data_IF_756791523968
#
_entry.id   IF_756791523968
#
_cell.length_a   1.000
_cell.length_b   1.000
_cell.length_c   1.000
_cell.angle_alpha   90.00
_cell.angle_beta   90.00
_cell.angle_gamma   90.00
#
_symmetry.space_group_name_H-M   'P 1'
#
loop_
_entity.id
_entity.type
_entity.pdbx_description
1 polymer ?
#
# COMPACT_ATOMS: atom_id res chain seq x y z
N UNK A 1 -6.71 -15.88 -11.43
CA UNK A 1 -7.88 -14.79 -11.98
C UNK A 1 -7.95 -14.18 -13.20
N UNK A 2 -9.02 -13.85 -14.05
CA UNK A 2 -8.82 -13.08 -15.13
C UNK A 2 -9.89 -12.27 -15.24
N UNK A 3 -9.74 -11.12 -15.58
CA UNK A 3 -11.17 -10.21 -16.09
C UNK A 3 -11.07 -10.04 -17.44
N UNK A 4 -12.62 -10.14 -18.06
CA UNK A 4 -12.62 -9.86 -19.29
C UNK A 4 -13.96 -9.37 -19.24
N UNK A 5 -13.92 -7.73 -20.02
CA UNK A 5 -14.73 -6.80 -20.53
C UNK A 5 -15.20 -6.40 -21.56
N UNK A 6 -15.30 -7.45 -22.24
CA UNK A 6 -14.89 -7.61 -23.97
C UNK A 6 -14.33 -6.29 -24.37
N UNK A 7 -13.28 -6.13 -24.22
CA UNK A 7 -12.70 -4.06 -25.06
C UNK A 7 -13.02 -4.93 -26.81
N UNK A 8 -12.74 -3.59 -27.39
CA UNK A 8 -12.90 -3.84 -28.48
C UNK A 8 -11.06 -3.96 -29.24
N UNK A 9 -11.51 -4.80 -30.40
CA UNK A 9 -9.93 -5.22 -30.75
C UNK A 9 -8.92 -3.64 -31.09
N UNK A 10 -9.19 -2.34 -31.09
CA UNK A 10 -9.14 -1.24 -31.28
C UNK A 10 -8.14 -1.59 -30.00
N UNK A 11 -9.00 -1.18 -28.79
CA UNK A 11 -8.44 -0.94 -27.36
C UNK A 11 -7.60 -1.92 -26.99
N UNK A 12 -7.57 -3.08 -27.53
CA UNK A 12 -6.50 -4.30 -27.21
C UNK A 12 -5.09 -4.00 -27.61
N UNK A 13 -4.93 -3.10 -28.97
CA UNK A 13 -3.82 -3.13 -29.66
C UNK A 13 -3.18 -1.74 -29.14
N UNK A 14 -4.09 -0.87 -28.28
CA UNK A 14 -3.23 0.58 -28.05
C UNK A 14 -2.30 -0.07 -26.98
N UNK A 15 -1.27 1.26 -26.64
CA UNK A 15 -0.34 1.21 -25.47
C UNK A 15 -0.90 1.94 -24.04
N UNK A 16 -0.78 1.28 -23.52
CA UNK A 16 -1.21 2.37 -22.10
C UNK A 16 -1.52 3.43 -21.83
N UNK A 17 -0.33 3.89 -22.20
CA UNK A 17 -0.12 6.07 -22.39
C UNK A 17 -1.29 6.51 -23.22
N UNK A 18 -1.53 5.38 -24.57
CA UNK A 18 -2.57 5.86 -25.40
C UNK A 18 -4.67 5.46 -24.80
N UNK A 19 -4.53 4.71 -24.25
CA UNK A 19 -5.37 4.30 -23.34
C UNK A 19 -6.09 5.04 -22.06
N UNK A 20 -5.15 5.37 -21.42
CA UNK A 20 -4.94 6.57 -20.15
C UNK A 20 -5.44 7.77 -21.02
N UNK A 21 -5.03 8.59 -22.18
CA UNK A 21 -5.17 9.65 -22.42
C UNK A 21 -6.51 9.42 -22.85
N UNK A 22 -7.10 8.37 -24.16
CA UNK A 22 -8.54 8.35 -24.57
C UNK A 22 -9.41 8.06 -23.10
N UNK A 23 -8.99 8.00 -21.66
CA UNK A 23 -9.88 7.20 -20.70
C UNK A 23 -10.56 8.83 -20.17
N UNK A 24 -9.63 10.04 -20.64
CA UNK A 24 -9.85 11.46 -19.90
C UNK A 24 -11.56 12.07 -20.54
N UNK A 25 -11.57 11.41 -22.33
CA UNK A 25 -12.87 11.92 -22.92
C UNK A 25 -13.87 10.99 -22.45
N UNK A 26 -13.21 9.51 -22.62
CA UNK A 26 -14.71 8.71 -22.17
C UNK A 26 -14.02 7.68 -21.19
N UNK A 27 -14.73 6.00 -20.57
CA UNK A 27 -14.27 5.42 -19.71
C UNK A 27 -14.88 4.31 -20.73
N UNK A 28 -13.97 3.16 -21.20
CA UNK A 28 -14.52 2.14 -21.79
C UNK A 28 -13.80 0.54 -20.72
N UNK A 29 -14.62 -0.30 -21.22
CA UNK A 29 -14.14 -1.67 -21.02
C UNK A 29 -12.43 -1.72 -21.08
N UNK A 30 -12.08 -1.53 -22.33
CA UNK A 30 -10.28 -1.89 -21.96
C UNK A 30 -9.42 -1.00 -21.02
N UNK A 31 -10.20 0.33 -20.68
CA UNK A 31 -9.20 0.95 -19.85
C UNK A 31 -9.57 0.30 -18.45
N UNK A 32 -10.54 0.04 -17.99
CA UNK A 32 -10.96 -0.73 -16.74
C UNK A 32 -10.49 -2.04 -16.50
N UNK A 33 -10.51 -2.64 -17.45
CA UNK A 33 -9.72 -4.34 -17.77
C UNK A 33 -8.19 -3.99 -17.21
N UNK A 34 -7.32 -3.43 -18.93
CA UNK A 34 -6.00 -3.13 -18.81
C UNK A 34 -5.62 -2.26 -17.21
N UNK A 35 -6.28 -1.34 -16.36
CA UNK A 35 -6.30 -0.85 -15.41
C UNK A 35 -6.29 -2.12 -14.03
N UNK A 36 -7.32 -3.01 -13.99
CA UNK A 36 -7.23 -3.68 -12.84
C UNK A 36 -5.85 -5.16 -13.28
N UNK A 37 -5.91 -5.62 -14.54
CA UNK A 37 -4.61 -6.05 -14.99
C UNK A 37 -3.06 -5.35 -14.33
N UNK A 38 -3.17 -4.09 -14.63
CA UNK A 38 -2.07 -3.27 -14.37
C UNK A 38 -1.61 -2.93 -12.45
N UNK A 39 -2.86 -3.18 -11.95
CA UNK A 39 -2.87 -3.00 -10.51
C UNK A 39 -2.41 -4.10 -9.98
N UNK A 40 -2.59 -5.32 -10.50
CA UNK A 40 -2.33 -6.67 -9.85
C UNK A 40 -0.71 -6.83 -10.29
N UNK A 41 -0.47 -6.50 -11.32
CA UNK A 41 0.90 -6.44 -12.17
C UNK A 41 1.59 -5.72 -10.87
N UNK A 42 1.73 -4.48 -10.34
CA UNK A 42 2.48 -3.72 -9.83
C UNK A 42 2.42 -4.25 -8.04
N UNK A 43 1.24 -4.56 -7.71
CA UNK A 43 1.61 -5.29 -6.66
C UNK A 43 2.36 -6.20 -6.42
N UNK A 44 2.10 -7.24 -7.23
CA UNK A 44 2.80 -8.63 -7.68
C UNK A 44 4.02 -8.24 -7.13
N UNK A 45 4.69 -7.28 -7.98
CA UNK A 45 5.86 -6.94 -8.75
C UNK A 45 6.61 -6.35 -7.29
N UNK A 46 6.03 -5.32 -6.99
CA UNK A 46 6.67 -4.56 -5.80
C UNK A 46 6.70 -5.33 -4.18
N UNK A 47 5.93 -6.35 -4.15
CA UNK A 47 5.62 -7.29 -3.17
C UNK A 47 6.66 -8.41 -2.82
N UNK A 48 7.73 -8.47 -1.58
CA UNK A 48 8.43 -9.32 -1.86
C UNK A 48 9.09 -9.43 0.06
N UNK A 49 10.23 -9.06 0.64
CA UNK A 49 10.03 -9.05 1.92
C UNK A 49 9.14 -8.32 3.23
N UNK A 50 8.82 -6.92 2.35
CA UNK A 50 8.17 -6.27 2.43
C UNK A 50 7.22 -6.16 1.92
N UNK A 51 5.90 -5.36 2.17
CA UNK A 51 4.45 -5.47 1.29
C UNK A 51 4.77 -4.17 0.58
N UNK A 52 4.24 -3.72 -0.31
CA UNK A 52 4.65 -2.37 -1.51
C UNK A 52 4.08 -1.47 -0.21
N UNK A 53 5.27 -0.28 -0.69
CA UNK A 53 5.65 1.08 0.04
C UNK A 53 5.11 2.04 -0.81
N UNK A 54 4.57 3.38 -0.30
CA UNK A 54 4.31 4.31 -1.24
C UNK A 54 4.16 4.06 -2.45
N UNK A 55 5.68 3.84 -3.06
CA UNK A 55 5.82 3.38 -4.72
C UNK A 55 5.72 2.86 -5.27
N UNK A 56 6.07 1.51 -3.93
CA UNK A 56 6.01 -0.18 -4.07
C UNK A 56 7.44 -0.36 -3.94
N UNK A 57 8.31 -0.44 -5.51
CA UNK A 57 9.70 0.11 -5.17
C UNK A 57 10.11 0.31 -6.34
N UNK A 58 9.86 1.80 -6.73
CA UNK A 58 10.13 2.15 -7.93
C UNK A 58 10.37 3.95 -7.14
N UNK A 59 11.44 4.44 -6.70
CA UNK A 59 11.56 5.18 -6.30
C UNK A 59 13.23 5.59 -7.21
N UNK A 60 13.13 7.10 -7.22
CA UNK A 60 14.21 7.91 -8.16
C UNK A 60 15.22 8.69 -7.78
N UNK A 61 14.56 9.12 -6.53
CA UNK A 61 15.04 9.99 -5.34
C UNK A 61 15.60 9.31 -4.01
N UNK A 62 16.15 10.13 -3.41
CA UNK A 62 16.79 10.03 -2.03
C UNK A 62 15.75 10.91 -0.98
N UNK A 63 14.72 11.55 -1.88
CA UNK A 63 13.94 12.65 -0.87
C UNK A 63 12.35 12.22 -1.52
N UNK A 64 12.01 10.91 -1.66
CA UNK A 64 10.82 10.27 -2.37
C UNK A 64 9.71 11.44 -1.17
N UNK A 65 8.86 11.74 -1.53
CA UNK A 65 7.21 12.13 -1.22
C UNK A 65 7.20 11.46 -0.20
N UNK A 66 6.90 12.09 1.14
CA UNK A 66 6.37 11.46 2.22
C UNK A 66 7.41 10.07 3.15
N UNK A 67 8.52 10.17 2.19
CA UNK A 67 9.53 8.99 2.74
C UNK A 67 9.43 8.25 1.76
N UNK A 68 8.38 7.83 0.94
CA UNK A 68 8.60 6.69 0.35
C UNK A 68 8.16 5.10 1.22
N UNK A 69 7.69 6.01 2.64
CA UNK A 69 7.90 4.80 3.53
C UNK A 69 6.30 3.52 3.74
N UNK A 70 6.01 2.96 5.02
CA UNK A 70 4.61 2.06 4.67
C UNK A 70 3.88 3.09 5.94
N UNK A 71 3.02 3.74 4.89
CA UNK A 71 1.91 4.67 5.79
C UNK A 71 0.62 3.57 6.13
N UNK A 72 0.59 3.25 7.54
CA UNK A 72 -0.48 2.44 8.12
C UNK A 72 -1.94 3.26 8.25
N UNK A 73 -2.12 4.46 7.89
CA UNK A 73 -3.40 5.12 8.20
C UNK A 73 -4.54 4.94 6.55
N UNK A 74 -3.86 4.45 5.98
CA UNK A 74 -4.63 4.09 5.00
C UNK A 74 -4.06 3.34 3.19
N UNK A 75 -3.03 3.58 3.21
CA UNK A 75 -1.88 3.44 2.30
C UNK A 75 -1.70 2.15 1.76
N UNK A 76 -0.96 1.11 2.75
CA UNK A 76 -0.70 0.29 2.87
C UNK A 76 -1.71 -1.03 2.58
N UNK A 77 -3.06 -0.58 3.34
CA UNK A 77 -3.75 -1.20 3.37
C UNK A 77 -4.62 -0.83 2.43
N UNK A 78 -4.75 0.08 1.57
CA UNK A 78 -5.54 0.03 0.46
C UNK A 78 -4.93 -0.94 -0.52
N UNK A 79 -3.13 -0.80 -0.73
CA UNK A 79 -2.98 -1.86 -1.64
C UNK A 79 -2.56 -2.99 -1.26
N UNK A 80 -2.91 -3.55 -0.20
CA UNK A 80 -2.99 -5.09 0.45
C UNK A 80 -4.55 -5.26 0.07
N UNK A 81 -5.52 -4.78 -0.29
CA UNK A 81 -7.02 -5.43 -0.12
C UNK A 81 -7.64 -6.06 -1.04
N UNK A 82 -6.78 -5.24 -2.30
CA UNK A 82 -7.45 -6.94 -3.21
C UNK A 82 -6.11 -7.70 -3.42
N UNK A 83 -5.43 -8.36 -2.30
CA UNK A 83 -4.89 -9.52 -2.14
C UNK A 83 -5.62 -11.14 -2.12
N UNK A 84 -6.39 -10.97 -1.47
CA UNK A 84 -7.56 -11.77 -1.10
C UNK A 84 -8.29 -12.24 -2.61
N UNK A 85 -9.24 -10.86 -2.67
CA UNK A 85 -9.94 -11.18 -3.93
C UNK A 85 -9.35 -11.42 -5.23
N UNK A 86 -7.77 -10.81 -5.49
CA UNK A 86 -7.07 -10.65 -6.43
C UNK A 86 -6.98 -12.27 -6.52
N UNK A 87 -6.93 -13.09 -5.88
CA UNK A 87 -6.12 -14.56 -6.18
C UNK A 87 -4.67 -14.19 -6.00
N UNK A 88 -4.11 -13.74 -5.01
CA UNK A 88 -2.84 -13.11 -4.19
C UNK A 88 -2.55 -13.21 -3.19
N UNK A 89 -3.17 -14.51 -2.50
CA UNK A 89 -3.19 -14.86 -1.30
C UNK A 89 -1.61 -14.34 -0.57
N UNK A 90 -0.95 -15.37 -1.33
CA UNK A 90 0.79 -15.52 -1.01
C UNK A 90 1.17 -14.39 -0.44
N UNK A 91 0.91 -13.11 -0.76
CA UNK A 91 1.52 -11.61 -0.74
C UNK A 91 1.41 -11.57 0.66
N UNK A 92 -0.27 -11.84 1.38
CA UNK A 92 0.16 -11.43 2.21
C UNK A 92 0.96 -11.58 3.70
N UNK A 93 1.74 -12.64 3.32
CA UNK A 93 3.21 -12.82 4.46
C UNK A 93 3.75 -11.76 4.39
N UNK A 94 4.02 -11.12 3.78
CA UNK A 94 5.22 -9.79 4.06
C UNK A 94 4.51 -9.03 4.50
N UNK A 95 3.44 -8.70 4.82
CA UNK A 95 2.45 -7.71 5.46
C UNK A 95 2.36 -8.03 6.60
N UNK A 96 2.04 -9.97 6.97
CA UNK A 96 1.94 -10.24 8.14
C UNK A 96 3.61 -9.93 8.88
N UNK A 97 4.31 -10.30 8.07
CA UNK A 97 6.02 -10.48 8.66
C UNK A 97 6.21 -8.77 8.94
N UNK A 98 6.30 -8.29 8.20
CA UNK A 98 6.35 -6.81 8.44
C UNK A 98 5.91 -6.13 9.90
N UNK A 99 4.84 -6.53 10.40
CA UNK A 99 4.28 -6.12 11.26
C UNK A 99 4.62 -7.23 12.47
N UNK A 100 5.30 -8.10 12.40
CA UNK A 100 5.23 -9.03 13.73
C UNK A 100 7.22 -8.62 13.58
N UNK A 101 7.68 -8.23 12.75
CA UNK A 101 9.20 -7.76 13.03
C UNK A 101 9.15 -6.57 13.79
N UNK A 102 7.97 -5.81 14.05
CA UNK A 102 8.01 -4.31 14.31
C UNK A 102 7.05 -4.54 16.21
N UNK A 103 6.85 -5.46 16.47
CA UNK A 103 5.92 -5.87 17.61
C UNK A 103 6.75 -5.69 18.88
N UNK A 104 7.55 -5.59 18.70
CA UNK A 104 8.88 -5.07 20.04
C UNK A 104 8.78 -3.53 20.04
N UNK A 105 8.91 -2.93 18.99
CA UNK A 105 8.70 -1.50 19.22
C UNK A 105 7.31 -1.31 19.38
N UNK A 106 6.82 -1.69 18.76
CA UNK A 106 5.19 -1.21 18.85
C UNK A 106 4.62 -1.70 20.70
N UNK A 107 4.81 -2.41 21.38
CA UNK A 107 4.88 -2.58 22.82
C UNK A 107 5.51 -1.42 23.14
N UNK A 108 7.08 -0.77 23.53
CA UNK A 108 7.42 0.10 23.84
C UNK A 108 6.61 1.44 23.16
N UNK A 109 5.83 1.51 22.00
CA UNK A 109 5.09 3.25 21.76
C UNK A 109 3.69 2.79 22.50
N UNK A 110 2.98 1.70 23.32
CA UNK A 110 1.99 1.98 24.09
C UNK A 110 2.34 1.79 25.18
N UNK A 111 3.95 1.66 25.89
CA UNK A 111 4.07 1.88 27.17
C UNK A 111 4.31 3.91 27.21
N UNK A 112 5.20 3.84 26.59
CA UNK A 112 5.88 5.16 26.55
C UNK A 112 4.20 6.39 26.32
N UNK A 113 3.92 6.63 25.15
CA UNK A 113 2.91 7.27 25.42
C UNK A 113 1.49 7.15 25.82
N UNK A 114 1.07 6.03 26.29
CA UNK A 114 -0.29 5.53 27.00
C UNK A 114 0.47 5.12 28.31
N UNK A 115 1.49 4.50 28.50
CA UNK A 115 1.51 3.72 29.80
C UNK A 115 0.41 2.27 29.57
N UNK A 116 0.05 1.94 28.49
CA UNK A 116 -0.89 0.29 28.85
C UNK A 116 -0.02 -0.68 28.60
N UNK A 117 -0.66 -1.88 28.47
CA UNK A 117 -0.35 -2.70 27.82
C UNK A 117 -0.48 -2.82 26.54
N UNK A 118 0.03 -3.84 25.77
CA UNK A 118 -0.25 -4.42 24.23
C UNK A 118 0.60 -3.74 23.22
N UNK A 119 -0.37 -3.20 22.08
CA UNK A 119 0.99 -2.56 21.37
C UNK A 119 0.10 -1.54 20.42
N UNK A 120 0.85 -0.49 19.61
CA UNK A 120 0.61 0.71 19.20
C UNK A 120 1.48 1.02 17.82
N UNK A 121 0.71 0.29 17.07
CA UNK A 121 0.99 0.82 15.63
C UNK A 121 1.23 2.09 15.31
N UNK A 122 2.43 2.69 15.17
CA UNK A 122 2.15 4.31 14.34
C UNK A 122 2.15 4.12 12.88
N UNK A 123 1.19 5.65 12.34
CA UNK A 123 0.62 5.75 10.85
C UNK A 123 2.33 5.39 10.30
N UNK A 124 3.50 5.54 10.69
CA UNK A 124 4.11 5.23 9.99
C UNK A 124 5.31 3.94 10.24
N UNK A 125 5.33 3.21 9.16
CA UNK A 125 7.07 2.37 9.98
C UNK A 125 8.14 2.27 8.46
N UNK A 126 9.38 2.26 8.80
CA UNK A 126 10.35 2.35 8.07
C UNK A 126 11.43 1.33 8.45
N UNK A 127 12.44 1.66 8.98
CA UNK A 127 13.36 0.69 9.19
C UNK A 127 13.10 -0.01 10.61
N UNK A 128 12.02 1.33 11.31
CA UNK A 128 11.96 0.76 12.52
C UNK A 128 10.49 0.82 12.95
N UNK A 129 9.46 0.77 13.88
CA UNK A 129 7.91 0.83 14.03
C UNK A 129 7.61 1.45 15.39
N UNK A 130 8.79 2.62 15.50
CA UNK A 130 8.22 3.44 16.52
C UNK A 130 7.67 4.63 16.17
N UNK A 131 6.83 5.08 17.22
CA UNK A 131 5.46 6.38 16.66
C UNK A 131 7.04 7.48 16.94
N UNK A 132 7.66 8.20 16.22
CA UNK A 132 8.52 8.91 16.07
C UNK A 132 7.95 10.10 14.80
N UNK A 133 7.47 9.69 14.28
CA UNK A 133 7.31 10.78 13.21
C UNK A 133 6.61 12.12 13.60
N UNK A 134 6.96 13.14 14.06
CA UNK A 134 6.14 14.12 15.09
C UNK A 134 5.97 15.47 13.83
N UNK A 135 5.03 16.09 13.81
CA UNK A 135 4.57 16.92 12.91
C UNK A 135 3.36 18.01 13.57
N UNK A 136 3.56 18.86 13.82
CA UNK A 136 2.90 20.25 14.21
C UNK A 136 1.40 20.58 13.03
N UNK A 137 1.75 20.07 11.76
CA UNK A 137 0.21 20.12 10.77
C UNK A 137 -0.19 18.91 10.83
N UNK A 138 0.55 17.69 10.82
CA UNK A 138 0.27 16.05 10.79
C UNK A 138 0.46 15.70 11.97
N UNK A 139 -0.33 15.74 13.06
CA UNK A 139 -0.52 15.06 14.18
C UNK A 139 -0.62 13.50 14.19
N UNK A 140 0.19 12.65 13.37
CA UNK A 140 0.16 11.16 13.40
C UNK A 140 0.14 10.61 14.29
N UNK A 141 1.42 10.74 15.10
CA UNK A 141 1.43 10.52 16.59
C UNK A 141 -0.38 10.49 17.19
N UNK A 142 -1.31 11.15 17.07
CA UNK A 142 -2.47 10.57 17.91
C UNK A 142 -3.40 9.59 16.81
N UNK A 143 -3.16 8.82 15.90
CA UNK A 143 -3.68 8.51 14.98
C UNK A 143 -3.58 6.85 15.82
N UNK A 144 -4.67 6.46 16.60
CA UNK A 144 -4.40 5.44 17.40
C UNK A 144 -5.18 4.23 16.92
N UNK A 145 -5.68 3.98 15.93
CA UNK A 145 -6.61 3.17 14.92
C UNK A 145 -5.33 2.06 14.23
N UNK A 146 -4.55 2.19 14.43
CA UNK A 146 -3.48 0.76 13.72
C UNK A 146 -3.55 -0.62 13.46
N UNK A 147 -3.54 -0.58 14.90
CA UNK A 147 -3.37 -1.99 15.78
C UNK A 147 -4.86 -2.69 15.05
N UNK A 148 -6.07 -1.91 15.06
CA UNK A 148 -7.10 -2.63 14.69
C UNK A 148 -7.76 -2.85 13.27
N UNK A 149 -6.54 -1.53 12.64
CA UNK A 149 -7.00 -1.70 11.08
C UNK A 149 -5.40 -2.86 10.67
N UNK A 150 -4.85 -2.87 11.21
CA UNK A 150 -3.96 -4.08 10.68
C UNK A 150 -4.26 -5.60 10.66
#
# INVERSE_FOLDING_TARGET
MSLNLYPSDNEKNMTSETLVLYAKKETTPGIIQRQFEAARYNILCATGTNPPNLQGIWSGTWTPPWSGDFTHDGNVQVAISNLLNGNMHELMSAYFDHHEKFLPDYRINAKQFYGIRGIHVPSHTSTHGFNNHYGENWCLEYWNGGAAWA
#
